data_IF_629190294053
#
_entry.id   IF_629190294053
#
_cell.length_a   1.000
_cell.length_b   1.000
_cell.length_c   1.000
_cell.angle_alpha   90.00
_cell.angle_beta   90.00
_cell.angle_gamma   90.00
#
_symmetry.space_group_name_H-M   'P 1'
#
loop_
_entity.id
_entity.type
_entity.pdbx_description
1 polymer ?
#
# COMPACT_ATOMS: atom_id res chain seq x y z
N UNK A 1 63.30 -8.71 82.76
CA UNK A 1 62.12 -8.34 81.49
C UNK A 1 61.57 -9.77 80.76
N UNK A 2 62.36 -10.66 80.34
CA UNK A 2 61.53 -11.77 79.57
C UNK A 2 60.37 -12.47 80.58
N UNK A 3 60.79 -12.68 81.89
CA UNK A 3 59.52 -13.76 82.55
C UNK A 3 58.43 -12.69 82.71
N UNK A 4 58.42 -11.33 82.47
CA UNK A 4 57.03 -10.47 82.54
C UNK A 4 56.32 -10.76 81.36
N UNK A 5 57.01 -10.79 80.12
CA UNK A 5 56.07 -11.39 78.79
C UNK A 5 55.45 -13.30 78.81
N UNK A 6 56.13 -13.93 79.41
CA UNK A 6 56.13 -15.16 79.20
C UNK A 6 54.79 -15.17 80.48
N UNK A 7 54.81 -14.63 81.96
CA UNK A 7 53.45 -14.27 82.52
C UNK A 7 52.00 -13.87 81.92
N UNK A 8 52.08 -13.30 80.20
CA UNK A 8 50.76 -12.91 80.38
C UNK A 8 50.19 -14.09 79.32
N UNK A 9 50.92 -14.81 79.08
CA UNK A 9 50.79 -15.49 77.58
C UNK A 9 50.60 -17.46 78.59
N UNK A 10 49.50 -17.35 79.42
CA UNK A 10 49.65 -18.40 79.37
C UNK A 10 48.17 -19.52 79.15
N UNK A 11 48.87 -20.79 78.85
CA UNK A 11 48.04 -21.63 78.11
C UNK A 11 46.82 -21.85 79.70
N UNK A 12 45.45 -21.80 78.85
CA UNK A 12 44.08 -22.56 80.07
C UNK A 12 44.29 -23.84 79.44
N UNK A 13 44.35 -24.60 80.40
CA UNK A 13 43.88 -26.06 80.30
C UNK A 13 42.14 -26.10 80.44
N UNK A 14 41.57 -26.43 79.56
CA UNK A 14 39.83 -26.18 79.86
C UNK A 14 39.69 -27.55 79.92
N UNK A 15 38.60 -28.13 80.49
CA UNK A 15 38.25 -29.52 80.94
C UNK A 15 37.48 -29.75 79.51
N UNK A 16 38.26 -30.80 78.99
CA UNK A 16 37.90 -31.14 77.39
C UNK A 16 38.73 -31.58 76.05
N UNK A 17 40.07 -31.42 76.63
CA UNK A 17 41.28 -31.92 76.03
C UNK A 17 41.36 -31.20 74.96
N UNK A 18 41.09 -29.77 74.87
CA UNK A 18 41.37 -28.71 73.71
C UNK A 18 41.77 -27.80 74.40
N UNK A 19 43.31 -27.54 74.04
CA UNK A 19 44.28 -26.21 74.71
C UNK A 19 43.77 -25.21 73.94
N UNK A 20 43.42 -24.03 75.02
CA UNK A 20 43.19 -22.63 74.82
C UNK A 20 44.34 -22.12 74.71
N UNK A 21 44.72 -20.88 73.97
CA UNK A 21 45.49 -20.19 74.55
C UNK A 21 45.22 -18.97 74.40
N UNK A 22 45.56 -17.88 75.71
CA UNK A 22 45.60 -16.60 75.59
C UNK A 22 46.50 -15.47 75.93
N UNK A 23 46.75 -14.60 74.84
CA UNK A 23 47.72 -13.62 75.41
C UNK A 23 47.22 -12.57 75.72
N UNK A 24 47.63 -11.70 76.70
CA UNK A 24 47.09 -10.45 77.47
C UNK A 24 45.61 -10.46 77.79
N UNK A 25 44.92 -11.78 78.54
CA UNK A 25 43.29 -11.92 78.65
C UNK A 25 42.63 -12.20 77.00
N UNK A 26 43.21 -11.96 76.35
CA UNK A 26 42.39 -12.09 74.49
C UNK A 26 42.55 -13.71 74.47
N UNK A 27 41.44 -14.03 73.67
CA UNK A 27 41.75 -15.66 72.91
C UNK A 27 42.76 -15.88 71.03
N UNK A 28 43.54 -16.28 71.37
CA UNK A 28 44.85 -16.72 70.24
C UNK A 28 44.61 -17.67 69.72
N UNK A 29 44.63 -17.58 68.91
CA UNK A 29 45.04 -18.89 67.90
C UNK A 29 46.61 -19.24 67.89
N UNK A 30 46.98 -21.15 68.32
CA UNK A 30 48.19 -21.25 68.52
C UNK A 30 49.04 -20.83 67.79
N UNK A 31 48.91 -20.38 66.30
CA UNK A 31 50.12 -19.68 65.66
C UNK A 31 50.22 -18.49 65.62
N UNK A 32 49.61 -17.65 66.47
CA UNK A 32 49.73 -16.43 66.98
C UNK A 32 50.38 -16.41 68.21
N UNK A 33 50.58 -17.35 69.09
CA UNK A 33 51.18 -17.77 70.12
C UNK A 33 52.74 -17.93 69.97
N UNK A 34 52.47 -19.25 68.75
CA UNK A 34 54.11 -19.42 68.41
C UNK A 34 54.42 -18.33 67.83
N UNK A 35 54.06 -17.37 67.02
CA UNK A 35 54.94 -16.42 65.92
C UNK A 35 54.93 -15.18 67.01
N UNK A 36 54.43 -14.82 68.69
CA UNK A 36 54.97 -14.45 69.55
C UNK A 36 55.82 -14.82 70.21
N UNK A 37 56.50 -16.00 70.42
CA UNK A 37 57.47 -16.84 70.99
C UNK A 37 58.52 -16.76 70.19
N UNK A 38 58.54 -17.11 68.84
CA UNK A 38 59.34 -16.31 67.94
C UNK A 38 60.07 -15.31 67.64
N UNK A 39 58.65 -14.03 67.79
CA UNK A 39 59.79 -12.81 67.87
C UNK A 39 60.49 -12.34 69.16
N UNK A 40 60.41 -13.21 70.04
CA UNK A 40 60.86 -13.34 71.56
C UNK A 40 62.58 -14.12 71.63
N UNK A 41 62.55 -14.82 70.00
CA UNK A 41 63.83 -15.73 69.82
C UNK A 41 63.75 -17.17 71.33
N UNK A 42 62.38 -17.20 71.14
CA UNK A 42 61.87 -18.76 72.34
C UNK A 42 61.38 -19.73 70.71
N UNK A 43 62.22 -20.36 70.71
CA UNK A 43 61.75 -21.40 69.82
C UNK A 43 60.71 -22.67 70.87
N UNK A 44 59.65 -22.89 70.32
CA UNK A 44 58.48 -23.54 71.46
C UNK A 44 59.35 -25.36 70.54
N UNK A 45 59.43 -25.33 69.08
CA UNK A 45 59.53 -26.56 68.95
C UNK A 45 61.40 -27.28 69.25
N UNK A 46 62.15 -26.36 69.44
CA UNK A 46 63.58 -26.55 69.44
C UNK A 46 64.04 -25.88 70.46
N UNK A 47 63.95 -25.77 71.72
CA UNK A 47 64.16 -25.24 73.16
C UNK A 47 65.87 -25.26 73.05
N UNK A 48 66.68 -24.10 72.23
CA UNK A 48 68.16 -24.21 72.72
C UNK A 48 68.22 -23.97 74.22
N UNK A 49 66.71 -23.31 74.75
CA UNK A 49 67.15 -22.81 76.57
C UNK A 49 66.63 -23.94 77.15
N UNK A 50 66.23 -25.51 77.02
CA UNK A 50 65.74 -26.07 77.72
C UNK A 50 66.49 -28.33 77.54
N UNK A 51 67.01 -27.97 78.78
CA UNK A 51 68.31 -28.89 79.30
C UNK A 51 66.96 -30.30 79.13
N UNK A 52 66.52 -30.98 78.73
CA UNK A 52 65.80 -32.47 79.16
C UNK A 52 66.78 -33.46 79.22
N UNK A 53 66.13 -34.42 80.32
CA UNK A 53 66.90 -35.84 80.29
C UNK A 53 67.19 -36.43 79.22
N UNK A 54 68.60 -36.74 78.50
CA UNK A 54 68.77 -37.22 77.50
C UNK A 54 68.48 -36.87 75.87
N UNK A 55 68.90 -35.09 76.18
CA UNK A 55 69.33 -34.40 75.19
C UNK A 55 70.32 -34.36 74.57
N UNK A 56 71.66 -34.50 75.31
CA UNK A 56 72.83 -34.53 75.30
C UNK A 56 73.80 -35.54 74.57
N UNK A 57 72.72 -36.79 74.98
CA UNK A 57 73.33 -38.59 73.85
C UNK A 57 72.55 -37.74 72.43
N UNK A 58 70.98 -37.10 72.37
CA UNK A 58 70.36 -36.78 71.25
C UNK A 58 71.80 -36.08 70.08
N UNK A 59 71.88 -34.62 70.88
CA UNK A 59 72.55 -33.90 70.27
C UNK A 59 74.11 -34.41 69.79
N UNK A 60 74.51 -35.59 70.31
CA UNK A 60 76.04 -36.33 69.87
C UNK A 60 75.28 -37.03 68.93
N UNK A 61 74.03 -37.70 68.61
CA UNK A 61 73.94 -38.78 67.55
C UNK A 61 73.02 -38.38 66.86
N UNK A 62 72.98 -37.04 66.45
CA UNK A 62 72.07 -36.16 65.36
C UNK A 62 72.71 -36.14 63.83
N UNK A 63 71.49 -36.18 63.18
CA UNK A 63 72.46 -36.52 61.60
C UNK A 63 72.89 -35.14 61.25
N UNK A 64 73.74 -35.10 59.92
CA UNK A 64 73.94 -33.57 59.67
C UNK A 64 73.11 -32.89 59.21
N UNK A 65 71.36 -33.00 58.57
CA UNK A 65 70.62 -32.61 58.06
C UNK A 65 69.80 -31.74 59.80
N UNK A 66 70.24 -32.58 60.39
CA UNK A 66 69.44 -32.13 61.72
C UNK A 66 70.01 -31.20 62.93
N UNK A 67 71.34 -31.22 62.22
CA UNK A 67 72.56 -30.63 63.03
C UNK A 67 72.46 -28.84 61.96
N UNK A 68 72.27 -28.85 60.80
CA UNK A 68 72.55 -27.81 60.16
C UNK A 68 70.74 -26.84 60.54
N UNK A 69 69.88 -27.84 60.68
CA UNK A 69 68.56 -26.95 61.06
C UNK A 69 69.07 -25.90 62.52
N UNK A 70 69.48 -27.45 63.48
CA UNK A 70 69.51 -26.33 64.73
C UNK A 70 70.73 -25.52 64.84
N UNK A 71 71.18 -25.26 63.33
CA UNK A 71 72.31 -23.65 63.17
C UNK A 71 71.80 -22.84 62.81
N UNK A 72 70.88 -23.02 62.01
CA UNK A 72 69.87 -22.28 61.12
C UNK A 72 68.30 -21.81 62.18
N UNK A 73 68.25 -22.45 62.91
CA UNK A 73 67.56 -21.99 63.83
C UNK A 73 68.29 -20.95 65.20
N UNK A 74 69.78 -21.46 65.05
CA UNK A 74 70.02 -21.07 66.06
C UNK A 74 70.69 -19.40 65.72
N UNK A 75 71.07 -19.24 63.97
CA UNK A 75 70.99 -18.21 63.33
C UNK A 75 69.88 -17.20 63.28
N UNK A 76 68.66 -17.67 63.11
CA UNK A 76 67.47 -17.26 62.72
C UNK A 76 67.11 -17.13 61.69
N UNK A 77 67.80 -17.63 60.46
CA UNK A 77 67.90 -17.97 59.27
C UNK A 77 66.45 -18.70 58.56
N UNK A 78 65.96 -19.65 59.65
CA UNK A 78 65.12 -20.49 59.24
C UNK A 78 63.50 -19.99 58.66
N UNK A 79 63.29 -19.20 60.13
CA UNK A 79 61.90 -18.04 60.18
C UNK A 79 62.20 -17.29 58.41
N UNK A 80 62.95 -16.77 58.01
CA UNK A 80 63.30 -15.83 56.91
C UNK A 80 62.50 -16.44 55.74
N UNK A 81 63.38 -17.50 55.64
CA UNK A 81 63.56 -18.75 54.17
C UNK A 81 61.78 -19.49 54.36
N UNK A 82 61.43 -19.45 55.63
CA UNK A 82 59.89 -20.17 55.45
C UNK A 82 58.49 -18.95 55.05
N UNK A 83 59.04 -17.79 55.24
CA UNK A 83 58.61 -16.74 54.70
C UNK A 83 58.58 -16.58 53.53
N UNK A 84 59.88 -16.18 53.16
CA UNK A 84 60.23 -16.14 51.79
C UNK A 84 59.49 -17.46 50.59
N UNK A 85 59.54 -18.69 51.43
CA UNK A 85 58.62 -19.85 50.60
C UNK A 85 57.52 -19.45 50.52
N UNK A 86 56.60 -19.00 51.70
CA UNK A 86 55.28 -19.15 51.98
C UNK A 86 55.12 -17.64 50.73
N UNK A 87 55.83 -16.60 50.62
CA UNK A 87 55.73 -15.78 49.46
C UNK A 87 55.58 -15.94 48.27
N UNK A 88 56.45 -16.82 47.97
CA UNK A 88 57.01 -17.50 46.15
C UNK A 88 55.63 -18.27 46.05
N UNK A 89 55.09 -19.05 47.04
CA UNK A 89 54.26 -19.84 46.54
C UNK A 89 52.64 -18.75 46.27
N UNK A 90 52.75 -17.87 47.47
CA UNK A 90 51.57 -16.97 46.98
C UNK A 90 51.66 -16.05 45.65
N UNK A 91 52.82 -15.73 45.47
CA UNK A 91 52.72 -14.66 44.44
C UNK A 91 52.29 -16.13 42.93
N UNK A 92 53.08 -17.07 43.22
CA UNK A 92 53.10 -18.10 41.88
C UNK A 92 51.21 -18.49 41.83
N UNK A 93 50.75 -18.58 42.82
CA UNK A 93 49.28 -18.99 42.55
C UNK A 93 48.47 -17.74 42.36
N UNK A 94 49.05 -16.04 42.48
CA UNK A 94 48.46 -14.96 42.40
C UNK A 94 48.13 -14.49 40.89
N UNK A 95 49.64 -15.41 40.39
CA UNK A 95 49.94 -15.25 39.00
C UNK A 95 48.97 -15.91 38.16
N UNK A 96 49.11 -17.33 38.62
CA UNK A 96 48.30 -18.43 37.62
C UNK A 96 46.88 -17.74 37.50
N UNK A 97 46.51 -16.75 38.77
CA UNK A 97 45.03 -16.46 38.76
C UNK A 97 44.99 -15.46 37.87
N UNK A 98 46.03 -14.22 37.52
CA UNK A 98 46.01 -13.11 36.60
C UNK A 98 45.96 -13.70 35.28
N UNK A 99 47.10 -14.84 35.03
CA UNK A 99 47.10 -15.53 33.69
C UNK A 99 45.19 -15.88 33.30
N UNK A 100 44.80 -16.68 34.10
CA UNK A 100 43.53 -17.32 34.11
C UNK A 100 42.54 -16.29 33.55
N UNK A 101 42.15 -15.29 34.19
CA UNK A 101 41.48 -13.77 34.25
C UNK A 101 41.89 -13.22 32.76
N UNK A 102 42.99 -12.94 32.45
CA UNK A 102 43.89 -12.66 31.36
C UNK A 102 43.27 -13.30 30.11
N UNK A 103 43.56 -14.65 30.63
CA UNK A 103 42.98 -16.10 29.17
C UNK A 103 41.44 -15.74 28.80
N UNK A 104 40.58 -15.63 30.00
CA UNK A 104 39.02 -14.75 29.64
C UNK A 104 38.77 -13.47 29.11
N UNK A 105 39.70 -12.58 29.41
CA UNK A 105 39.47 -11.32 28.98
C UNK A 105 39.98 -11.73 27.57
N UNK A 106 40.99 -12.06 26.82
CA UNK A 106 41.27 -12.02 25.23
C UNK A 106 40.18 -13.15 24.82
N UNK A 107 39.95 -14.25 25.63
CA UNK A 107 39.18 -15.34 24.71
C UNK A 107 37.57 -15.11 24.74
N UNK A 108 36.93 -14.13 25.42
CA UNK A 108 35.93 -14.41 25.61
C UNK A 108 35.21 -12.86 25.54
N UNK A 109 35.79 -11.54 26.19
CA UNK A 109 35.64 -10.43 26.46
C UNK A 109 35.76 -9.44 25.08
N UNK A 110 36.94 -9.73 24.68
CA UNK A 110 37.58 -8.69 23.65
C UNK A 110 36.86 -9.46 21.91
N UNK A 111 36.67 -10.57 21.91
CA UNK A 111 36.04 -11.21 20.43
C UNK A 111 34.08 -11.06 21.08
N UNK A 112 33.43 -10.95 21.98
CA UNK A 112 32.48 -10.52 21.94
C UNK A 112 32.04 -8.99 22.10
N UNK A 113 32.82 -7.85 22.47
CA UNK A 113 33.58 -6.37 21.74
C UNK A 113 33.11 -6.01 20.88
N UNK A 114 34.39 -6.66 19.85
CA UNK A 114 34.41 -6.61 18.67
C UNK A 114 32.85 -7.09 17.51
N UNK A 115 32.38 -8.23 18.09
CA UNK A 115 31.68 -8.65 17.32
C UNK A 115 30.43 -7.82 17.50
N UNK A 116 30.08 -7.11 18.66
CA UNK A 116 29.24 -5.80 19.13
C UNK A 116 29.06 -4.70 18.02
N UNK A 117 30.72 -4.38 18.26
CA UNK A 117 31.54 -2.89 17.57
C UNK A 117 30.44 -3.52 16.22
N UNK A 118 31.18 -4.11 15.26
CA UNK A 118 31.02 -4.95 14.02
C UNK A 118 28.87 -4.57 13.77
N UNK A 119 28.60 -5.78 14.97
CA UNK A 119 27.06 -5.23 15.07
C UNK A 119 26.23 -3.54 14.95
N UNK A 120 27.02 -2.46 15.64
CA UNK A 120 26.46 -1.58 15.80
C UNK A 120 26.74 -0.99 14.64
N UNK A 121 27.84 -0.91 13.65
CA UNK A 121 28.38 -0.20 12.48
C UNK A 121 27.43 -0.80 11.60
N UNK A 122 27.14 -1.98 11.74
CA UNK A 122 26.57 -2.50 10.56
C UNK A 122 24.91 -2.03 10.89
N UNK A 123 23.98 -1.49 11.91
CA UNK A 123 23.20 -1.02 12.60
C UNK A 123 23.10 0.35 12.24
N UNK A 124 24.12 0.92 12.21
CA UNK A 124 24.37 2.35 11.50
C UNK A 124 24.73 2.84 10.38
N UNK A 125 24.94 1.87 9.46
CA UNK A 125 24.59 1.41 8.26
C UNK A 125 23.41 1.41 7.79
N UNK A 126 22.80 0.61 8.47
CA UNK A 126 21.58 0.07 8.18
C UNK A 126 20.09 1.38 8.36
N UNK A 127 20.57 1.81 9.99
CA UNK A 127 19.83 3.32 9.84
C UNK A 127 19.95 4.13 9.26
N UNK A 128 20.65 4.45 8.49
CA UNK A 128 21.01 5.40 7.19
C UNK A 128 20.28 5.50 6.23
N UNK A 129 21.09 4.11 5.28
CA UNK A 129 20.20 3.30 4.48
C UNK A 129 18.52 3.63 4.55
N UNK A 130 18.07 2.47 6.01
CA UNK A 130 16.53 3.02 6.06
C UNK A 130 15.82 4.28 5.62
N UNK A 131 16.71 5.10 6.65
CA UNK A 131 16.32 6.98 6.41
C UNK A 131 16.29 7.09 4.62
N UNK A 132 17.08 7.16 4.25
CA UNK A 132 17.26 7.26 2.85
C UNK A 132 16.19 6.65 1.85
N UNK A 133 16.07 5.45 2.31
CA UNK A 133 14.62 4.96 1.81
C UNK A 133 13.77 5.65 1.73
N UNK A 134 13.23 5.93 3.04
CA UNK A 134 12.23 6.81 3.69
C UNK A 134 12.01 7.81 2.99
N UNK A 135 13.08 8.53 2.75
CA UNK A 135 13.38 9.87 2.15
C UNK A 135 12.67 9.83 0.49
N UNK A 136 13.32 9.08 -0.45
CA UNK A 136 12.96 8.46 -1.59
C UNK A 136 11.61 8.13 -2.10
N UNK A 137 11.08 7.39 -0.69
CA UNK A 137 9.62 6.85 -1.20
C UNK A 137 8.63 8.15 -0.99
N UNK A 138 9.09 8.77 0.18
CA UNK A 138 8.28 10.22 0.35
C UNK A 138 8.72 10.95 -1.03
N UNK A 139 9.68 10.86 -1.62
CA UNK A 139 9.75 11.79 -2.96
C UNK A 139 9.31 11.38 -3.96
N UNK A 140 8.72 9.70 -4.09
CA UNK A 140 7.95 9.33 -5.13
C UNK A 140 6.33 9.31 -5.05
N UNK A 141 6.25 9.71 -3.64
CA UNK A 141 4.93 9.69 -3.53
C UNK A 141 4.53 11.00 -3.78
N UNK A 142 5.22 12.09 -3.85
CA UNK A 142 5.27 13.51 -4.46
C UNK A 142 5.41 13.58 -5.48
N UNK A 143 6.38 13.07 -5.97
CA UNK A 143 6.36 13.06 -7.47
C UNK A 143 4.88 12.58 -8.71
N UNK A 144 4.48 11.50 -8.12
CA UNK A 144 3.26 10.22 -8.55
C UNK A 144 1.97 11.57 -8.36
N UNK A 145 1.69 12.14 -7.59
CA UNK A 145 1.21 13.19 -7.26
C UNK A 145 1.49 14.37 -8.10
N UNK A 146 2.14 14.96 -8.05
CA UNK A 146 2.62 16.19 -9.13
C UNK A 146 2.33 15.60 -10.61
N UNK A 147 2.10 14.47 -10.80
CA UNK A 147 2.12 13.61 -12.39
C UNK A 147 1.08 13.83 -12.45
N UNK A 148 0.02 13.16 -11.58
CA UNK A 148 -1.21 12.53 -11.44
C UNK A 148 -2.04 14.54 -11.50
N UNK A 149 -1.31 15.37 -10.95
CA UNK A 149 -2.31 16.58 -10.87
C UNK A 149 -2.24 17.40 -12.13
N UNK A 150 -0.57 17.18 -12.93
CA UNK A 150 -0.73 17.89 -14.35
C UNK A 150 -2.04 16.98 -15.19
N UNK A 151 -1.87 15.79 -14.81
CA UNK A 151 -2.59 15.20 -15.97
C UNK A 151 -4.18 15.85 -16.17
N UNK A 152 -4.33 15.32 -14.41
CA UNK A 152 -5.78 16.13 -14.33
C UNK A 152 -6.01 17.84 -14.85
N UNK A 153 -5.47 18.80 -14.63
CA UNK A 153 -5.06 19.98 -15.10
C UNK A 153 -5.16 20.02 -16.64
N UNK A 154 -4.53 18.87 -17.45
CA UNK A 154 -4.51 18.68 -18.69
C UNK A 154 -6.09 18.21 -19.52
N UNK A 155 -6.43 17.02 -18.20
CA UNK A 155 -8.36 16.78 -18.44
C UNK A 155 -9.13 18.07 -18.74
N UNK A 156 -8.84 18.55 -17.08
CA UNK A 156 -9.70 19.77 -17.31
C UNK A 156 -9.58 20.54 -18.10
N UNK A 157 -8.49 21.39 -19.01
CA UNK A 157 -8.34 22.13 -19.72
C UNK A 157 -8.80 21.45 -21.01
N UNK A 158 -9.02 20.13 -21.09
CA UNK A 158 -9.49 19.73 -22.14
C UNK A 158 -10.84 19.97 -22.79
N UNK A 159 -11.28 19.56 -21.33
CA UNK A 159 -12.81 19.14 -20.87
C UNK A 159 -13.34 20.90 -21.48
N UNK A 160 -12.63 21.62 -20.50
CA UNK A 160 -13.62 23.00 -20.78
C UNK A 160 -13.30 23.46 -22.25
N UNK A 161 -11.99 23.26 -23.47
CA UNK A 161 -12.22 23.26 -24.60
C UNK A 161 -13.68 22.85 -25.47
N UNK A 162 -13.76 21.45 -24.89
CA UNK A 162 -14.58 20.41 -25.25
C UNK A 162 -15.93 21.41 -25.07
N UNK A 163 -16.30 21.44 -24.19
CA UNK A 163 -17.61 22.51 -23.94
C UNK A 163 -17.77 23.79 -24.91
N UNK A 164 -16.54 24.14 -24.99
CA UNK A 164 -16.73 25.62 -26.08
C UNK A 164 -17.58 24.77 -27.28
N UNK A 165 -16.45 23.91 -27.63
CA UNK A 165 -16.54 23.33 -28.73
C UNK A 165 -18.26 22.87 -29.39
N UNK A 166 -18.58 22.33 -28.14
CA UNK A 166 -19.90 21.83 -27.73
C UNK A 166 -21.04 22.95 -27.97
N UNK A 167 -20.99 23.89 -26.99
CA UNK A 167 -21.70 25.18 -27.41
C UNK A 167 -21.53 26.00 -28.50
N UNK A 168 -20.43 25.77 -29.07
CA UNK A 168 -20.86 26.55 -30.75
C UNK A 168 -21.25 25.41 -31.74
N UNK A 169 -21.20 24.38 -31.71
CA UNK A 169 -22.10 23.23 -32.37
C UNK A 169 -23.43 23.23 -32.05
N UNK A 170 -23.90 23.75 -30.88
CA UNK A 170 -25.05 23.81 -30.32
C UNK A 170 -26.28 24.95 -31.07
N UNK A 171 -25.05 26.28 -31.24
CA UNK A 171 -25.60 27.41 -31.52
C UNK A 171 -25.27 27.30 -33.49
N UNK A 172 -24.91 26.43 -33.72
CA UNK A 172 -24.49 26.10 -35.44
C UNK A 172 -26.36 25.42 -35.42
N UNK A 173 -26.47 24.35 -34.67
CA UNK A 173 -27.57 23.18 -34.80
C UNK A 173 -28.83 24.39 -34.80
N UNK A 174 -28.61 25.03 -33.56
CA UNK A 174 -29.99 26.23 -33.51
C UNK A 174 -30.24 27.12 -34.65
N UNK A 175 -29.35 27.72 -35.36
CA UNK A 175 -29.18 28.39 -36.52
C UNK A 175 -29.82 27.56 -37.84
N UNK A 176 -29.12 26.57 -38.34
CA UNK A 176 -29.81 25.65 -38.35
C UNK A 176 -31.10 25.53 -38.95
N UNK A 177 -31.70 24.86 -37.67
CA UNK A 177 -32.61 24.26 -37.35
C UNK A 177 -33.89 25.57 -37.66
N UNK A 178 -33.65 26.77 -37.39
CA UNK A 178 -34.12 27.94 -37.37
C UNK A 178 -34.59 28.25 -38.96
N UNK A 179 -33.36 28.14 -39.73
CA UNK A 179 -33.47 28.35 -41.00
C UNK A 179 -34.15 27.49 -41.79
N UNK A 180 -34.21 26.11 -41.38
CA UNK A 180 -34.58 25.02 -42.09
C UNK A 180 -36.44 25.02 -41.72
N UNK A 181 -37.03 25.80 -40.43
CA UNK A 181 -38.26 26.30 -40.41
C UNK A 181 -38.93 27.17 -40.92
N UNK A 182 -37.55 28.44 -41.34
CA UNK A 182 -38.25 29.15 -42.16
C UNK A 182 -38.16 28.78 -43.54
N UNK A 183 -37.77 28.23 -43.91
CA UNK A 183 -37.54 27.56 -45.18
C UNK A 183 -39.16 26.19 -45.31
N UNK A 184 -39.37 25.47 -44.30
CA UNK A 184 -40.20 24.75 -44.26
C UNK A 184 -41.79 25.63 -44.27
N UNK A 185 -41.56 27.27 -43.55
CA UNK A 185 -42.55 27.91 -43.99
C UNK A 185 -42.90 28.46 -45.34
N UNK A 186 -41.93 28.81 -46.04
CA UNK A 186 -42.16 29.10 -47.48
C UNK A 186 -42.49 28.18 -47.91
N UNK A 187 -41.80 26.92 -48.20
CA UNK A 187 -42.53 26.04 -48.63
C UNK A 187 -44.28 25.61 -48.40
N UNK A 188 -44.56 25.88 -47.51
CA UNK A 188 -45.63 25.59 -47.06
C UNK A 188 -46.51 26.66 -47.86
N UNK A 189 -45.92 27.84 -47.98
CA UNK A 189 -47.01 28.89 -47.93
C UNK A 189 -46.96 28.82 -49.55
N UNK A 190 -45.84 28.43 -50.52
CA UNK A 190 -45.65 28.22 -51.79
C UNK A 190 -46.36 26.84 -52.46
N UNK A 191 -46.72 25.97 -51.50
CA UNK A 191 -47.63 24.65 -51.83
C UNK A 191 -49.62 25.38 -51.47
N UNK A 192 -49.73 26.29 -50.58
CA UNK A 192 -50.83 26.72 -50.14
C UNK A 192 -51.37 28.54 -51.75
N UNK A 193 -50.47 28.74 -52.24
CA UNK A 193 -50.16 29.41 -53.85
C UNK A 193 -50.97 28.67 -54.07
N UNK A 194 -49.83 27.37 -54.86
CA UNK A 194 -50.27 27.00 -55.84
C UNK A 194 -51.39 26.16 -56.03
N UNK A 195 -52.26 25.66 -54.88
CA UNK A 195 -53.49 24.96 -54.34
C UNK A 195 -54.50 25.80 -54.92
N UNK A 196 -54.21 27.72 -54.22
CA UNK A 196 -54.98 28.45 -54.43
C UNK A 196 -55.39 28.47 -56.03
N UNK A 197 -54.09 28.68 -56.82
CA UNK A 197 -54.11 28.94 -58.30
C UNK A 197 -54.44 27.72 -59.01
N UNK A 198 -54.39 26.51 -58.75
CA UNK A 198 -54.74 24.68 -59.02
C UNK A 198 -56.29 25.18 -59.11
N UNK A 199 -56.62 25.22 -57.82
CA UNK A 199 -58.09 25.32 -57.38
C UNK A 199 -58.86 26.22 -58.11
N UNK A 200 -58.31 27.81 -58.39
CA UNK A 200 -59.03 28.73 -59.33
C UNK A 200 -58.83 28.01 -60.57
N UNK A 201 -58.06 27.38 -61.26
CA UNK A 201 -57.65 27.03 -62.99
C UNK A 201 -59.05 26.21 -62.92
N UNK A 202 -58.84 24.98 -62.00
CA UNK A 202 -59.69 23.98 -61.69
C UNK A 202 -61.28 24.41 -62.23
N UNK A 203 -61.67 25.31 -60.96
CA UNK A 203 -62.76 25.80 -61.25
C UNK A 203 -63.48 26.33 -62.24
N UNK A 204 -62.39 27.47 -63.04
CA UNK A 204 -62.94 28.23 -64.24
C UNK A 204 -62.72 27.06 -65.09
N UNK A 205 -61.82 25.77 -65.68
CA UNK A 205 -61.99 24.84 -66.81
C UNK A 205 -63.41 23.83 -66.16
N UNK A 206 -63.75 24.01 -65.15
CA UNK A 206 -64.93 23.22 -65.13
C UNK A 206 -66.34 24.18 -64.97
N UNK A 207 -66.05 25.56 -64.68
CA UNK A 207 -67.37 26.12 -65.23
C UNK A 207 -67.36 26.34 -67.05
N UNK A 208 -66.30 25.90 -67.56
CA UNK A 208 -66.30 25.75 -69.08
C UNK A 208 -66.86 24.79 -69.31
N UNK A 209 -66.59 23.66 -68.82
CA UNK A 209 -66.77 22.05 -69.17
C UNK A 209 -68.24 22.58 -68.89
N UNK A 210 -69.00 22.42 -67.67
CA UNK A 210 -70.11 22.33 -67.16
C UNK A 210 -71.15 23.73 -68.20
N UNK A 211 -70.60 24.42 -69.01
CA UNK A 211 -71.23 25.73 -69.93
C UNK A 211 -70.93 25.04 -71.06
N UNK A 212 -69.88 24.19 -71.78
CA UNK A 212 -70.13 23.47 -72.77
C UNK A 212 -71.08 22.11 -72.84
N UNK A 213 -70.96 21.48 -71.73
CA UNK A 213 -71.86 20.59 -71.72
C UNK A 213 -73.87 21.30 -71.86
N UNK A 214 -73.59 22.14 -71.05
CA UNK A 214 -75.10 23.04 -71.37
C UNK A 214 -75.23 23.76 -72.65
N UNK A 215 -74.14 23.83 -73.49
CA UNK A 215 -74.61 23.89 -74.72
C UNK A 215 -74.64 22.92 -75.39
N UNK A 216 -73.86 21.36 -75.18
CA UNK A 216 -74.40 20.26 -75.98
C UNK A 216 -75.41 19.94 -75.36
N UNK A 217 -76.04 20.10 -74.43
CA UNK A 217 -77.29 19.67 -73.90
C UNK A 217 -78.48 20.43 -74.86
N UNK A 218 -78.20 21.86 -74.96
CA UNK A 218 -79.27 22.64 -75.88
C UNK A 218 -79.36 22.37 -77.49
N UNK A 219 -77.92 22.20 -77.97
CA UNK A 219 -77.81 21.47 -79.54
C UNK A 219 -78.16 19.96 -79.55
N UNK A 220 -78.26 19.28 -78.36
CA UNK A 220 -78.82 17.71 -78.46
C UNK A 220 -79.87 17.73 -78.34
N UNK A 221 -80.77 18.55 -77.23
CA UNK A 221 -82.10 18.91 -77.44
C UNK A 221 -82.57 20.09 -78.96
N UNK A 222 -82.53 20.86 -79.48
CA UNK A 222 -82.64 21.17 -80.65
C UNK A 222 -82.44 20.29 -82.14
N UNK A 223 -81.90 19.53 -81.83
CA UNK A 223 -81.19 18.31 -82.42
C UNK A 223 -82.14 17.19 -82.65
N UNK A 224 -82.76 17.20 -81.37
CA UNK A 224 -83.53 16.09 -81.09
C UNK A 224 -84.86 16.47 -81.50
N UNK A 225 -85.46 17.86 -81.36
CA UNK A 225 -86.79 18.55 -81.07
C UNK A 225 -86.41 18.47 -83.46
N UNK A 226 -85.74 18.88 -83.85
CA UNK A 226 -85.56 19.42 -85.37
C UNK A 226 -85.65 17.68 -86.02
N UNK A 227 -85.61 16.48 -85.11
CA UNK A 227 -85.17 15.00 -85.76
C UNK A 227 -86.59 14.50 -85.56
N UNK A 228 -87.41 14.94 -84.62
CA UNK A 228 -88.73 14.78 -84.63
C UNK A 228 -89.73 15.32 -85.19
N UNK A 229 -89.52 16.47 -85.54
CA UNK A 229 -89.82 17.22 -86.77
C UNK A 229 -89.62 16.93 -88.00
N UNK A 230 -88.60 16.41 -88.40
CA UNK A 230 -88.56 15.74 -89.61
C UNK A 230 -89.31 13.99 -89.95
N UNK A 231 -89.40 13.50 -88.29
CA UNK A 231 -90.50 12.60 -88.68
C UNK A 231 -91.74 12.58 -88.58
N UNK A 232 -92.49 14.27 -88.10
CA UNK A 232 -93.84 13.99 -87.86
C UNK A 232 -93.91 14.98 -89.53
N UNK A 233 -93.05 15.72 -90.19
CA UNK A 233 -93.23 15.49 -91.52
C UNK A 233 -93.10 14.59 -92.22
N UNK A 234 -92.35 13.21 -92.19
CA UNK A 234 -92.21 12.03 -93.05
C UNK A 234 -93.66 11.67 -92.49
N UNK A 235 -94.00 11.59 -91.68
CA UNK A 235 -95.61 10.91 -91.07
C UNK A 235 -96.79 11.70 -92.02
N UNK A 236 -96.50 13.36 -91.83
CA UNK A 236 -97.26 14.12 -92.72
C UNK A 236 -97.52 13.68 -94.32
N UNK A 237 -96.25 13.52 -94.47
CA UNK A 237 -96.22 13.46 -96.21
C UNK A 237 -96.30 12.05 -96.71
N UNK A 238 -96.29 10.89 -95.62
CA UNK A 238 -97.17 9.69 -95.91
C UNK A 238 -98.83 9.54 -95.86
N UNK A 239 -99.24 10.46 -94.94
CA UNK A 239 -100.35 10.76 -95.15
C UNK A 239 -100.90 11.68 -96.10
N UNK A 240 -100.10 12.49 -96.36
CA UNK A 240 -100.38 13.22 -97.94
C UNK A 240 -100.53 11.79 -99.15
N UNK A 241 -99.50 11.16 -98.81
CA UNK A 241 -99.49 10.25 -100.10
C UNK A 241 -100.49 9.57 -100.24
N UNK A 242 -100.60 8.78 -98.68
CA UNK A 242 -102.24 7.86 -98.66
C UNK A 242 -103.61 8.67 -99.06
N UNK A 243 -103.70 9.53 -99.01
CA UNK A 243 -105.02 10.62 -99.06
C UNK A 243 -104.79 10.97 -100.79
N UNK A 244 -103.88 10.95 -101.41
CA UNK A 244 -103.64 10.59 -103.00
C UNK A 244 -104.14 9.81 -103.93
N UNK A 245 -103.73 8.12 -102.88
CA UNK A 245 -104.12 7.40 -103.14
C UNK A 245 -105.47 6.73 -102.94
N UNK A 246 -106.66 7.44 -102.43
CA UNK A 246 -107.43 6.97 -102.02
C UNK A 246 -108.46 8.00 -103.00
N UNK A 247 -108.02 9.10 -103.51
CA UNK A 247 -108.36 9.88 -104.75
C UNK A 247 -108.26 9.03 -105.81
N UNK A 248 -107.51 8.45 -106.16
CA UNK A 248 -106.69 7.73 -107.39
C UNK A 248 -107.60 6.68 -107.26
N UNK A 249 -108.49 5.86 -106.54
CA UNK A 249 -108.94 4.47 -106.52
C UNK A 249 -110.92 5.22 -106.71
N UNK A 250 -111.43 6.35 -106.45
CA UNK A 250 -112.52 6.69 -106.71
C UNK A 250 -112.94 7.71 -107.83
N UNK A 251 -111.93 7.22 -108.96
CA UNK A 251 -112.13 7.94 -110.45
C UNK A 251 -111.58 6.92 -111.57
N UNK A 252 -111.60 5.70 -111.09
CA UNK A 252 -111.69 4.45 -112.00
C UNK A 252 -112.95 3.56 -112.07
N UNK A 253 -113.64 3.52 -111.36
CA UNK A 253 -115.14 2.59 -110.93
C UNK A 253 -116.08 2.96 -111.45
N UNK A 254 -116.47 3.69 -112.57
CA UNK A 254 -117.88 4.45 -113.15
C UNK A 254 -118.19 4.70 -114.10
N UNK A 255 -117.11 5.21 -115.08
CA UNK A 255 -117.37 5.11 -116.76
C UNK A 255 -117.28 4.08 -117.58
N UNK A 256 -118.36 3.09 -117.70
CA UNK A 256 -118.47 2.48 -118.50
C UNK A 256 -119.83 1.65 -118.31
N UNK A 257 -121.16 2.38 -118.91
CA UNK A 257 -122.32 1.44 -119.29
C UNK A 257 -122.71 2.83 -119.96
N UNK A 258 -122.42 3.50 -121.32
CA UNK A 258 -122.98 3.26 -122.09
C UNK A 258 -123.67 2.14 -123.67
N UNK A 259 -124.26 1.92 -123.31
CA UNK A 259 -124.38 0.54 -124.66
C UNK A 259 -125.24 -0.59 -124.28
#
# INVERSE_FOLDING_TARGET
>A
MLWRCAAHALPQVVIGGRNKYMINGHAAQESRVQDLFHSVQLNVNNPHFLIMQGRITKVLNMKPPEILSLLEEAAGTRMYEKKKEQAERTLEKKQARLEQIDSVLDQDIKPALDALRAACKQYTEWAQLSSQQERLKRLLVVYDYCEFQKIAQRIATDIASLDVEIAKLSEKKASITAELEEQRAMVRDLQSEKEIQAGGEIKELQRRADALSMDLTKDSTSWKAKQEQLASEQKALAAHQAALAELATQDLAGQVSMG
#
